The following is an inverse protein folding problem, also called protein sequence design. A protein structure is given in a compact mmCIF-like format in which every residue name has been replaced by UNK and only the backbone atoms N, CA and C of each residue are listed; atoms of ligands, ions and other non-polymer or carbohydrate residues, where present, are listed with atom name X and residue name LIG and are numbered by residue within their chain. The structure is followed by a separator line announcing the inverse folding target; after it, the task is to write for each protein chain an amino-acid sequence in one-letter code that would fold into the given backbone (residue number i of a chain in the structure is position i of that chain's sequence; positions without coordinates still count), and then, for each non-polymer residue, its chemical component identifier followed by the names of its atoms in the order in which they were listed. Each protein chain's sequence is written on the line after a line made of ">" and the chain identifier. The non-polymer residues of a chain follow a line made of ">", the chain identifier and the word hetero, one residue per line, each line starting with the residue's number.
data_IF_870880372089
#
_entry.id   IF_870880372089
#
_cell.length_a   1.000
_cell.length_b   1.000
_cell.length_c   1.000
_cell.angle_alpha   90.00
_cell.angle_beta   90.00
_cell.angle_gamma   90.00
#
_symmetry.space_group_name_H-M   'P 1'
#
loop_
_entity.id
_entity.type
_entity.pdbx_description
1 polymer ?
#
# COMPACT_ATOMS: atom_id res chain seq x y z
N UNK A 1 -6.34 -9.80 14.08
CA UNK A 1 -5.50 -9.74 12.50
C UNK A 1 -5.43 -8.08 12.00
N UNK A 2 -4.68 -7.29 11.85
CA UNK A 2 -5.02 -5.82 10.73
C UNK A 2 -5.04 -5.83 9.57
N UNK A 3 -5.68 -5.09 9.33
CA UNK A 3 -5.84 -4.94 8.06
C UNK A 3 -5.65 -3.89 7.18
N UNK A 4 -5.47 -3.57 6.08
CA UNK A 4 -4.71 -2.25 5.02
C UNK A 4 -5.50 -2.55 3.83
N UNK A 5 -6.57 -1.07 3.34
CA UNK A 5 -6.74 -0.95 2.72
C UNK A 5 -6.39 -0.42 1.71
N UNK A 6 -6.25 -0.92 0.19
CA UNK A 6 -5.70 0.72 -1.24
C UNK A 6 -6.72 0.80 -1.90
N UNK A 7 -7.02 2.35 -2.37
CA UNK A 7 -7.69 2.42 -3.81
C UNK A 7 -7.15 2.12 -4.69
N UNK A 8 -7.98 1.54 -5.66
CA UNK A 8 -7.35 0.96 -6.91
C UNK A 8 -8.03 1.73 -8.14
N UNK A 9 -7.30 3.06 -8.87
CA UNK A 9 -7.77 3.65 -10.15
C UNK A 9 -7.19 3.31 -11.27
N UNK A 10 -7.47 3.00 -12.56
CA UNK A 10 -6.46 3.81 -13.49
C UNK A 10 -5.81 4.60 -13.67
N UNK A 11 -6.66 5.54 -13.21
CA UNK A 11 -5.82 6.89 -13.68
C UNK A 11 -5.35 7.84 -12.31
N UNK A 12 -4.95 7.14 -11.05
CA UNK A 12 -5.03 7.51 -9.99
C UNK A 12 -3.31 7.40 -10.14
N UNK A 13 -2.18 7.92 -10.82
CA UNK A 13 -0.72 7.84 -11.09
C UNK A 13 -0.17 8.22 -9.00
N UNK A 14 -1.16 8.96 -8.48
CA UNK A 14 -0.52 9.57 -7.10
C UNK A 14 -1.20 9.11 -6.21
N UNK A 15 -1.36 7.95 -5.84
CA UNK A 15 -2.36 7.48 -4.76
C UNK A 15 -2.09 7.43 -3.35
N UNK A 16 -0.99 8.03 -2.87
CA UNK A 16 -0.26 8.36 -1.34
C UNK A 16 -0.91 9.34 -0.68
N UNK A 17 -1.14 10.61 -1.66
CA UNK A 17 -1.13 11.99 -1.48
C UNK A 17 -3.08 12.10 -1.21
N UNK A 18 -3.69 11.29 -2.10
CA UNK A 18 -5.41 11.41 -1.82
C UNK A 18 -6.25 11.05 -0.90
N UNK A 19 -5.11 10.25 0.08
CA UNK A 19 -5.58 9.42 1.50
C UNK A 19 -6.53 7.83 1.03
N UNK A 20 -6.02 7.61 -0.25
CA UNK A 20 -6.68 6.14 -0.58
C UNK A 20 -5.90 4.84 0.10
N UNK A 21 -4.94 5.24 1.03
CA UNK A 21 -4.91 4.22 1.90
C UNK A 21 -5.13 4.24 3.54
N UNK A 22 -5.80 3.27 3.80
CA UNK A 22 -5.80 3.35 5.37
C UNK A 22 -5.14 1.90 5.83
N UNK A 23 -4.59 2.19 6.98
CA UNK A 23 -3.78 1.00 7.46
C UNK A 23 -4.21 0.68 8.63
N UNK A 24 -3.76 -0.60 9.64
CA UNK A 24 -3.98 -0.79 11.11
C UNK A 24 -5.00 -0.77 11.50
N UNK A 25 -6.05 -1.28 10.34
CA UNK A 25 -8.09 -1.67 10.38
C UNK A 25 -7.74 -2.62 11.83
N UNK A 26 -8.23 -2.68 12.81
CA UNK A 26 -8.39 -3.26 13.70
C UNK A 26 -9.62 -4.31 13.83
N UNK A 27 -11.01 -3.15 13.64
CA UNK A 27 -11.90 -3.70 13.97
C UNK A 27 -12.85 -3.98 12.48
N UNK A 28 -13.91 -4.40 12.49
CA UNK A 28 -14.98 -4.68 11.33
C UNK A 28 -15.81 -3.21 11.38
N UNK A 29 -16.23 -2.52 12.32
CA UNK A 29 -16.48 -0.73 12.30
C UNK A 29 -15.54 0.16 11.37
N UNK A 30 -14.67 -0.12 11.32
CA UNK A 30 -13.18 0.59 11.11
C UNK A 30 -12.93 0.32 9.96
N UNK A 31 -13.06 -1.02 9.53
CA UNK A 31 -12.77 -1.36 7.69
C UNK A 31 -13.80 -0.67 7.42
N UNK A 32 -15.29 -1.16 7.41
CA UNK A 32 -16.77 -0.83 6.51
C UNK A 32 -16.28 1.03 6.46
N UNK A 33 -15.90 2.09 8.08
CA UNK A 33 -15.68 3.42 8.12
C UNK A 33 -14.84 3.68 6.81
N UNK A 34 -13.73 3.12 7.11
CA UNK A 34 -12.36 3.31 5.88
C UNK A 34 -12.70 2.63 4.58
N UNK A 35 -13.79 2.16 4.00
CA UNK A 35 -14.49 1.48 2.77
C UNK A 35 -14.95 2.90 1.88
N UNK A 36 -16.10 3.48 3.25
CA UNK A 36 -16.99 4.24 2.82
C UNK A 36 -16.04 5.63 2.59
N UNK A 37 -15.15 5.82 3.27
CA UNK A 37 -14.20 7.22 2.95
C UNK A 37 -13.73 6.72 1.81
N UNK A 38 -13.15 5.70 1.08
CA UNK A 38 -11.97 5.59 -0.04
C UNK A 38 -13.14 5.39 -1.22
N UNK A 39 -14.13 4.79 -1.23
CA UNK A 39 -15.49 5.01 -2.11
C UNK A 39 -16.00 6.40 -2.04
N UNK A 40 -16.02 7.27 -1.39
CA UNK A 40 -16.60 8.91 -1.24
C UNK A 40 -15.58 9.35 -2.22
N UNK A 41 -13.90 8.98 -2.30
CA UNK A 41 -12.89 9.89 -2.85
C UNK A 41 -12.52 9.81 -4.02
N UNK A 42 -13.28 8.42 -4.24
CA UNK A 42 -12.92 8.14 -5.72
C UNK A 42 -13.87 7.70 -7.05
N UNK A 43 -15.19 7.73 -6.10
CA UNK A 43 -16.04 8.19 -7.13
C UNK A 43 -16.54 6.75 -7.97
N UNK A 44 -17.59 6.38 -8.82
CA UNK A 44 -18.08 5.43 -9.30
C UNK A 44 -16.82 4.55 -10.24
N UNK A 45 -17.41 3.41 -10.53
CA UNK A 45 -16.01 2.65 -11.15
C UNK A 45 -14.93 2.09 -10.46
N UNK A 46 -14.53 2.06 -9.27
CA UNK A 46 -13.21 2.11 -8.56
C UNK A 46 -13.58 0.69 -7.54
N UNK A 47 -11.91 0.50 -7.43
CA UNK A 47 -11.71 -1.19 -6.74
C UNK A 47 -11.12 -0.72 -5.66
N UNK A 48 -11.50 -1.36 -4.24
CA UNK A 48 -10.43 -1.80 -3.50
C UNK A 48 -9.75 -2.75 -2.77
N UNK A 49 -8.47 -2.31 -2.68
CA UNK A 49 -7.70 -3.85 -2.28
C UNK A 49 -7.49 -4.12 -0.92
N UNK A 50 -8.27 -5.04 -0.11
CA UNK A 50 -8.25 -5.60 0.58
C UNK A 50 -7.03 -6.45 1.59
N UNK A 51 -5.56 -5.85 2.44
CA UNK A 51 -4.87 -7.55 2.55
C UNK A 51 -4.84 -7.14 4.08
N UNK A 52 -4.65 -8.45 4.68
CA UNK A 52 -3.86 -8.55 5.97
C UNK A 52 -2.66 -7.94 5.75
N UNK A 53 -2.47 -6.95 7.28
CA UNK A 53 -0.99 -6.56 7.75
C UNK A 53 -0.54 -7.21 8.29
N UNK A 54 1.00 -8.09 7.81
CA UNK A 54 1.49 -8.86 8.64
C UNK A 54 2.39 -7.50 9.34
N UNK A 55 2.90 -7.59 10.95
CA UNK A 55 4.05 -6.82 11.27
C UNK A 55 4.74 -7.58 11.52
N UNK A 56 5.98 -7.64 11.03
CA UNK A 56 7.69 -7.91 11.20
C UNK A 56 8.62 -6.69 11.74
N UNK A 57 9.26 -7.67 12.82
CA UNK A 57 10.58 -6.92 12.99
C UNK A 57 11.51 -6.14 12.07
N UNK A 58 11.24 -6.71 10.86
CA UNK A 58 12.23 -6.52 9.77
C UNK A 58 11.63 -6.10 8.97
N UNK A 59 11.58 -4.74 7.64
CA UNK A 59 11.32 -4.77 6.45
C UNK A 59 12.91 -5.10 5.43
N UNK A 60 12.48 -5.08 4.44
CA UNK A 60 12.85 -6.05 3.42
C UNK A 60 12.59 -5.49 1.89
N UNK A 61 13.80 -4.94 1.05
CA UNK A 61 12.90 -4.42 -0.52
C UNK A 61 14.07 -4.97 -0.98
N UNK A 62 13.40 -5.52 -2.16
CA UNK A 62 14.11 -6.16 -3.32
C UNK A 62 13.48 -5.69 -4.46
N UNK A 63 14.55 -4.84 -5.35
CA UNK A 63 14.29 -4.47 -6.65
C UNK A 63 14.80 -4.92 -7.61
N UNK A 64 14.34 -5.59 -8.90
CA UNK A 64 14.68 -6.08 -9.93
C UNK A 64 15.06 -4.90 -11.12
N UNK A 65 15.99 -4.15 -11.26
CA UNK A 65 15.87 -3.69 -12.96
C UNK A 65 16.48 -4.38 -14.30
N UNK A 66 16.45 -4.12 -15.43
CA UNK A 66 17.81 -4.08 -16.26
C UNK A 66 18.04 -2.83 -17.08
N UNK A 67 19.40 -3.11 -16.56
CA UNK A 67 20.15 -1.87 -16.95
C UNK A 67 20.31 -2.16 -18.32
N UNK A 68 20.67 -1.45 -19.17
CA UNK A 68 21.26 -1.53 -20.66
C UNK A 68 22.43 -2.36 -21.33
N UNK A 69 22.92 -1.81 -19.89
CA UNK A 69 24.28 -1.93 -19.93
C UNK A 69 25.19 -2.62 -19.02
N UNK A 70 24.55 -3.10 -18.30
CA UNK A 70 25.02 -4.19 -17.05
C UNK A 70 23.83 -5.64 -17.27
N UNK A 71 22.91 -5.46 -18.00
CA UNK A 71 21.87 -6.77 -18.23
C UNK A 71 21.00 -6.82 -16.63
N UNK A 72 20.50 -7.74 -16.24
CA UNK A 72 19.66 -7.74 -14.75
C UNK A 72 20.46 -7.63 -13.86
N UNK A 73 20.00 -6.38 -13.22
CA UNK A 73 20.49 -5.87 -11.74
C UNK A 73 19.24 -6.36 -10.70
N UNK A 74 19.82 -6.72 -10.02
CA UNK A 74 18.99 -6.99 -8.21
C UNK A 74 19.95 -6.07 -7.34
N UNK A 75 18.78 -5.08 -6.87
CA UNK A 75 18.91 -4.59 -5.79
C UNK A 75 18.46 -5.27 -4.28
N UNK A 76 18.83 -5.54 -3.16
CA UNK A 76 18.69 -6.28 -1.96
C UNK A 76 18.51 -5.07 -1.10
N UNK A 77 18.12 -4.77 0.37
CA UNK A 77 18.30 -4.38 1.37
C UNK A 77 17.13 -4.38 2.31
N UNK A 78 18.07 -3.97 3.86
CA UNK A 78 16.59 -3.62 4.52
C UNK A 78 15.81 -2.71 4.15
N UNK A 79 14.40 -2.59 4.28
CA UNK A 79 13.12 -1.74 3.63
C UNK A 79 12.65 -1.04 5.51
N UNK A 80 12.50 0.16 5.11
CA UNK A 80 11.76 0.97 5.74
C UNK A 80 12.20 2.44 5.78
N UNK A 81 10.82 3.07 5.36
CA UNK A 81 10.50 4.18 5.41
C UNK A 81 10.67 4.90 7.28
N UNK A 82 11.43 5.06 7.81
CA UNK A 82 11.91 5.45 9.23
C UNK A 82 10.63 5.49 10.16
N UNK A 83 10.01 4.23 10.86
CA UNK A 83 9.19 4.76 11.81
C UNK A 83 10.06 4.34 13.23
N UNK A 84 10.85 6.24 13.22
CA UNK A 84 11.47 6.91 14.28
C UNK A 84 10.45 5.76 15.67
N UNK A 85 10.88 5.64 16.99
CA UNK A 85 9.85 4.89 17.87
C UNK A 85 9.59 6.37 18.72
#
# INVERSE_FOLDING_TARGET
>A
MTLFFKGCSSDIAHKTEKGLIKLDLRSKEEAVSAFEEICARMGTGTSVLVQEMVKGHRELVIGLSRDPQFGPCVMFGLGGFLRKS
#
